data_IF_616693178122
#
_entry.id   IF_616693178122
#
_cell.length_a   1.000
_cell.length_b   1.000
_cell.length_c   1.000
_cell.angle_alpha   90.00
_cell.angle_beta   90.00
_cell.angle_gamma   90.00
#
_symmetry.space_group_name_H-M   'P 1'
#
loop_
_entity.id
_entity.type
_entity.pdbx_description
1 polymer ?
#
# COMPACT_ATOMS: atom_id res chain seq x y z
N UNK A 1 11.92 -8.68 -15.84
CA UNK A 1 13.60 -7.78 -15.14
C UNK A 1 13.35 -7.77 -13.75
N UNK A 2 13.06 -8.33 -12.92
CA UNK A 2 13.20 -7.68 -11.39
C UNK A 2 14.34 -6.33 -11.59
N UNK A 3 14.22 -4.92 -11.40
CA UNK A 3 14.58 -3.92 -10.63
C UNK A 3 15.83 -4.30 -9.80
N UNK A 4 16.79 -4.14 -10.14
CA UNK A 4 17.57 -4.61 -9.45
C UNK A 4 18.26 -3.72 -7.67
N UNK A 5 17.43 -2.58 -8.07
CA UNK A 5 17.19 -2.32 -6.78
C UNK A 5 16.07 -2.53 -5.84
N UNK A 6 15.43 -2.97 -6.09
CA UNK A 6 13.81 -4.08 -5.49
C UNK A 6 15.15 -4.54 -3.96
N UNK A 7 16.10 -5.28 -4.01
CA UNK A 7 16.69 -5.86 -2.57
C UNK A 7 17.35 -4.75 -1.73
N UNK A 8 17.66 -3.35 -2.58
CA UNK A 8 17.88 -2.10 -1.74
C UNK A 8 16.65 -1.25 -1.20
N UNK A 9 15.68 -1.24 -1.88
CA UNK A 9 14.29 -0.66 -1.52
C UNK A 9 13.23 -1.60 -0.23
N UNK A 10 14.24 -2.93 0.40
CA UNK A 10 13.10 -3.33 0.68
C UNK A 10 13.73 -3.99 2.59
N UNK A 11 14.78 -3.38 2.93
CA UNK A 11 15.45 -3.47 3.69
C UNK A 11 14.52 -2.94 5.37
N UNK A 12 13.89 -4.58 6.48
CA UNK A 12 13.41 -3.50 7.18
C UNK A 12 14.57 -2.54 8.05
N UNK A 13 15.40 -2.14 8.29
CA UNK A 13 16.06 -1.68 8.83
C UNK A 13 16.15 -0.11 8.20
N UNK A 14 15.63 0.25 6.90
CA UNK A 14 16.05 1.51 5.95
C UNK A 14 14.63 2.20 6.77
N UNK A 15 15.20 3.60 6.85
CA UNK A 15 14.05 4.61 8.07
C UNK A 15 13.32 5.17 5.88
N UNK A 16 13.94 4.84 4.99
CA UNK A 16 13.26 4.82 3.77
C UNK A 16 12.17 4.03 3.66
N UNK A 17 10.57 4.90 3.21
CA UNK A 17 9.47 4.62 2.88
C UNK A 17 8.71 5.20 1.52
N UNK A 18 8.71 4.03 0.93
CA UNK A 18 7.62 5.02 -0.86
C UNK A 18 6.39 5.44 -0.17
N UNK A 19 6.27 6.51 -0.49
CA UNK A 19 5.19 7.37 0.23
C UNK A 19 4.23 7.80 -0.72
N UNK A 20 4.38 7.38 -2.23
CA UNK A 20 3.54 7.59 -3.29
C UNK A 20 3.90 8.59 -4.09
N UNK A 21 4.77 9.80 -3.91
CA UNK A 21 5.68 10.58 -4.89
C UNK A 21 5.76 10.23 -5.93
N UNK A 22 6.99 8.69 -5.96
CA UNK A 22 7.34 8.64 -6.96
C UNK A 22 6.63 8.24 -8.09
N UNK A 23 7.53 8.66 -9.56
CA UNK A 23 6.60 8.16 -10.28
C UNK A 23 6.33 6.34 -11.10
N UNK A 24 5.72 6.24 -11.08
CA UNK A 24 4.80 4.84 -11.54
C UNK A 24 6.15 4.34 -12.55
N UNK A 25 6.68 3.16 -12.56
CA UNK A 25 7.59 2.10 -13.33
C UNK A 25 7.00 0.75 -13.22
N UNK A 26 5.69 0.75 -14.22
CA UNK A 26 5.25 -0.66 -14.05
C UNK A 26 6.18 -1.51 -15.04
N UNK A 27 6.11 -2.69 -14.45
CA UNK A 27 7.20 -3.66 -14.99
C UNK A 27 6.18 -5.10 -15.82
N UNK A 28 5.05 -4.44 -16.14
CA UNK A 28 4.58 -5.00 -16.74
C UNK A 28 3.06 -4.69 -17.34
N UNK A 29 2.36 -5.23 -18.31
CA UNK A 29 0.76 -4.48 -19.01
C UNK A 29 -0.13 -4.28 -17.15
N UNK A 30 -0.21 -5.18 -16.49
CA UNK A 30 -1.31 -4.95 -15.57
C UNK A 30 -0.81 -3.84 -14.94
N UNK A 31 0.33 -3.29 -14.20
CA UNK A 31 0.74 -2.45 -13.58
C UNK A 31 1.22 -0.67 -14.64
N UNK A 32 0.65 -1.34 -15.60
CA UNK A 32 0.32 -0.15 -16.66
C UNK A 32 -0.87 0.24 -16.92
N UNK A 33 -1.91 -0.42 -16.54
CA UNK A 33 -3.23 -0.35 -16.31
C UNK A 33 -3.62 0.54 -15.24
N UNK A 34 -2.87 0.54 -13.92
CA UNK A 34 -3.32 1.11 -13.10
C UNK A 34 -2.66 2.04 -12.96
N UNK A 35 -1.54 2.36 -13.36
CA UNK A 35 -1.07 3.74 -13.24
C UNK A 35 -1.81 4.18 -14.40
N UNK A 36 -2.35 4.18 -15.45
CA UNK A 36 -3.42 4.93 -16.38
C UNK A 36 -4.54 5.29 -15.77
N UNK A 37 -5.16 4.24 -14.49
CA UNK A 37 -5.97 4.79 -13.86
C UNK A 37 -5.74 5.61 -13.02
N UNK A 38 -4.43 5.67 -12.46
CA UNK A 38 -4.21 7.26 -11.25
C UNK A 38 -4.37 8.58 -12.58
N UNK A 39 -3.72 8.45 -13.68
CA UNK A 39 -3.50 9.57 -14.41
C UNK A 39 -5.17 10.15 -15.23
N UNK A 40 -5.93 8.69 -15.15
CA UNK A 40 -7.06 9.31 -15.42
C UNK A 40 -7.80 9.71 -14.53
N UNK A 41 -7.94 9.46 -13.34
CA UNK A 41 -8.19 10.08 -12.16
C UNK A 41 -7.76 11.38 -11.58
N UNK A 42 -6.89 11.30 -11.91
CA UNK A 42 -6.30 13.31 -11.89
C UNK A 42 -6.97 13.81 -12.93
N UNK A 43 -7.38 13.47 -14.39
CA UNK A 43 -8.11 14.36 -15.19
C UNK A 43 -9.15 14.43 -14.93
N UNK A 44 -9.86 13.05 -14.68
CA UNK A 44 -11.25 14.14 -13.89
C UNK A 44 -11.24 15.14 -12.41
N UNK A 45 -10.37 14.32 -11.73
CA UNK A 45 -10.13 16.07 -10.85
C UNK A 45 -10.23 17.10 -11.36
N UNK A 46 -8.87 17.69 -12.00
CA UNK A 46 -8.82 18.65 -12.71
C UNK A 46 -9.70 19.39 -13.38
N UNK A 47 -10.09 18.75 -14.84
CA UNK A 47 -11.43 18.60 -15.29
C UNK A 47 -13.15 19.16 -14.92
N UNK A 48 -13.15 17.99 -14.17
CA UNK A 48 -14.17 18.00 -13.63
C UNK A 48 -14.94 18.25 -12.11
N UNK A 49 -13.44 18.42 -11.29
CA UNK A 49 -13.63 18.70 -9.76
C UNK A 49 -14.14 17.44 -8.93
N UNK A 50 -14.02 16.32 -9.94
CA UNK A 50 -14.11 14.99 -8.83
C UNK A 50 -13.34 15.05 -7.70
N UNK A 51 -13.66 14.15 -6.80
CA UNK A 51 -12.72 14.16 -5.64
C UNK A 51 -12.08 12.71 -5.64
N UNK A 52 -11.02 12.42 -5.77
CA UNK A 52 -10.55 10.89 -6.44
C UNK A 52 -9.23 10.45 -5.42
N UNK A 53 -9.60 9.57 -5.36
CA UNK A 53 -8.33 9.05 -4.48
C UNK A 53 -7.79 7.59 -4.66
N UNK A 54 -6.50 7.59 -5.26
CA UNK A 54 -6.12 5.98 -6.14
C UNK A 54 -5.47 5.68 -4.60
N UNK A 55 -6.24 4.16 -4.36
CA UNK A 55 -5.39 3.29 -3.45
C UNK A 55 -4.62 2.28 -3.88
N UNK A 56 -2.83 2.39 -3.52
CA UNK A 56 -2.15 1.25 -3.60
C UNK A 56 -2.00 0.25 -2.43
N UNK A 57 -3.21 -0.50 -2.57
CA UNK A 57 -3.68 -1.43 -2.64
C UNK A 57 -2.73 -2.35 -1.56
N UNK A 58 -2.29 -2.89 -0.67
CA UNK A 58 -1.56 -4.31 -0.33
C UNK A 58 -2.17 -5.78 -0.49
N UNK A 59 -1.82 -6.65 -0.16
CA UNK A 59 -2.31 -8.06 -0.24
C UNK A 59 -2.94 -8.05 1.03
N UNK A 60 -4.32 -8.03 0.16
CA UNK A 60 -5.74 -8.52 0.96
C UNK A 60 -5.77 -10.40 0.81
N UNK A 61 -5.16 -10.91 1.94
CA UNK A 61 -5.30 -12.68 1.45
C UNK A 61 -6.81 -13.16 2.27
N UNK A 62 -7.13 -14.21 1.30
CA UNK A 62 -8.59 -14.93 2.02
C UNK A 62 -8.74 -15.43 3.25
N UNK A 63 -7.41 -15.72 3.37
CA UNK A 63 -7.57 -16.70 4.81
C UNK A 63 -7.21 -15.87 5.96
N UNK A 64 -7.31 -14.39 5.96
CA UNK A 64 -7.08 -13.32 6.75
C UNK A 64 -4.98 -13.12 7.55
N UNK A 65 -4.75 -14.20 7.93
CA UNK A 65 -3.19 -13.67 7.93
C UNK A 65 -2.43 -13.52 6.62
N UNK A 66 -1.36 -13.24 6.99
CA UNK A 66 -0.14 -12.80 6.38
C UNK A 66 0.47 -14.19 5.78
N UNK A 67 1.13 -13.58 4.69
CA UNK A 67 1.65 -14.79 4.03
C UNK A 67 3.15 -14.77 4.66
N UNK A 68 3.70 -15.71 5.15
CA UNK A 68 4.82 -16.15 6.10
C UNK A 68 6.39 -15.96 5.36
N UNK A 69 6.41 -14.41 4.77
CA UNK A 69 7.35 -14.19 4.29
C UNK A 69 7.63 -13.17 4.16
N UNK A 70 8.96 -12.42 4.16
CA UNK A 70 9.09 -10.78 4.25
C UNK A 70 8.33 -10.02 3.41
N UNK A 71 8.28 -9.91 1.80
CA UNK A 71 6.96 -9.18 1.31
C UNK A 71 5.78 -9.60 2.07
N UNK A 72 5.73 -10.60 2.32
CA UNK A 72 4.07 -10.80 2.43
C UNK A 72 3.39 -9.98 3.78
N UNK A 73 4.58 -10.02 4.91
CA UNK A 73 4.35 -9.58 6.12
C UNK A 73 4.20 -8.23 5.94
N UNK A 74 5.82 -7.30 5.12
CA UNK A 74 5.65 -6.13 4.92
C UNK A 74 4.38 -5.16 3.77
N UNK A 75 3.33 -6.42 3.15
CA UNK A 75 2.31 -5.72 2.43
C UNK A 75 1.47 -5.76 2.65
N UNK A 76 1.15 -7.03 4.19
CA UNK A 76 -0.18 -7.18 4.29
C UNK A 76 -1.48 -6.07 4.75
N UNK A 77 -2.26 -6.62 4.44
CA UNK A 77 -3.72 -5.92 5.14
C UNK A 77 -5.15 -6.06 5.33
N UNK A 78 -5.16 -6.42 6.46
CA UNK A 78 -6.28 -6.93 7.29
C UNK A 78 -7.72 -6.97 6.65
N UNK A 79 -8.54 -7.63 6.84
CA UNK A 79 -9.73 -7.30 6.63
C UNK A 79 -10.49 -5.92 7.32
N UNK A 80 -10.10 -6.34 8.49
CA UNK A 80 -10.10 -5.28 9.28
C UNK A 80 -10.30 -3.95 9.01
N UNK A 81 -8.72 -3.91 8.76
CA UNK A 81 -8.36 -2.16 8.22
C UNK A 81 -8.34 -2.01 6.95
N UNK A 82 -8.64 -2.61 5.96
CA UNK A 82 -9.19 -2.91 4.75
C UNK A 82 -10.57 -2.17 4.33
N UNK A 83 -11.48 -2.28 5.59
CA UNK A 83 -13.04 -2.08 6.02
C UNK A 83 -12.95 -0.35 6.18
N UNK A 84 -11.98 -0.49 7.24
CA UNK A 84 -11.67 0.98 7.81
C UNK A 84 -11.13 2.06 6.43
N UNK A 85 -10.16 1.41 5.75
CA UNK A 85 -9.41 2.08 4.78
C UNK A 85 -10.65 2.86 4.14
N UNK A 86 -11.26 1.76 3.65
CA UNK A 86 -12.74 2.20 2.41
C UNK A 86 -13.77 2.67 2.90
N UNK A 87 -14.00 2.67 4.20
CA UNK A 87 -14.67 3.53 5.33
C UNK A 87 -14.18 4.85 4.91
N UNK A 88 -13.13 5.52 5.55
CA UNK A 88 -12.27 6.78 5.39
C UNK A 88 -12.47 7.54 3.91
N UNK A 89 -11.88 6.47 2.86
CA UNK A 89 -12.05 7.03 1.29
C UNK A 89 -13.40 7.57 1.11
N UNK A 90 -14.72 7.00 1.88
CA UNK A 90 -15.96 7.72 1.23
C UNK A 90 -15.75 8.63 2.25
N UNK A 91 -15.68 9.03 3.51
CA UNK A 91 -16.16 9.97 4.44
C UNK A 91 -15.16 11.04 4.14
N UNK A 92 -14.12 10.96 4.31
CA UNK A 92 -12.42 11.81 4.16
C UNK A 92 -13.40 13.34 3.10
N UNK A 93 -13.02 14.29 3.23
CA UNK A 93 -12.31 15.70 2.09
C UNK A 93 -11.24 15.78 1.82
N UNK A 94 -11.65 15.29 0.31
CA UNK A 94 -9.93 15.34 -0.19
C UNK A 94 -10.08 15.81 -2.12
N UNK A 95 -9.12 16.35 -2.50
CA UNK A 95 -9.26 16.51 -4.01
C UNK A 95 -8.84 15.62 -4.77
N UNK A 96 -7.28 15.66 -5.27
CA UNK A 96 -6.85 14.01 -5.63
C UNK A 96 -5.87 13.33 -4.75
N UNK A 97 -5.52 12.63 -4.45
CA UNK A 97 -4.67 11.94 -3.55
C UNK A 97 -4.62 10.35 -4.13
N UNK A 98 -2.99 9.77 -3.75
CA UNK A 98 -2.42 8.74 -4.25
C UNK A 98 -2.24 7.94 -2.78
N UNK A 99 -2.34 7.29 -2.30
CA UNK A 99 -2.17 6.30 -0.44
C UNK A 99 -1.42 5.29 -1.14
N UNK A 100 -1.02 4.22 -0.21
CA UNK A 100 -0.78 3.47 0.23
C UNK A 100 -1.91 2.68 1.13
N UNK A 101 -2.46 1.38 0.65
CA UNK A 101 -3.71 0.65 1.68
C UNK A 101 -2.62 -0.21 2.11
N UNK A 102 -2.31 -0.24 3.69
CA UNK A 102 -1.66 -1.60 4.03
C UNK A 102 -1.50 -1.27 5.76
N UNK A 103 -2.32 -2.47 6.46
CA UNK A 103 -2.23 -2.20 8.03
C UNK A 103 -0.61 -1.79 8.48
N UNK A 104 -0.85 -1.44 9.82
CA UNK A 104 0.65 -1.09 10.93
C UNK A 104 1.51 -1.87 10.67
N UNK A 105 1.97 -2.48 9.44
CA UNK A 105 2.79 -3.63 9.65
C UNK A 105 4.43 -3.15 10.18
N UNK A 106 5.32 -3.78 11.05
CA UNK A 106 6.56 -3.48 11.06
C UNK A 106 7.00 -3.47 10.59
N UNK A 107 7.30 -4.31 9.33
CA UNK A 107 8.13 -4.25 7.98
C UNK A 107 7.94 -3.94 6.78
N UNK A 108 6.82 -2.67 7.19
CA UNK A 108 6.13 -1.73 5.82
C UNK A 108 7.10 -1.62 5.09
N UNK A 109 7.31 -1.83 4.26
CA UNK A 109 7.66 -0.81 2.84
C UNK A 109 7.00 0.53 2.31
N UNK A 110 6.22 0.55 2.59
CA UNK A 110 5.07 2.23 2.00
C UNK A 110 4.73 2.88 3.13
N UNK A 111 4.98 4.10 3.37
CA UNK A 111 4.52 4.87 4.05
C UNK A 111 3.18 4.75 4.24
N UNK A 112 2.18 4.73 5.20
CA UNK A 112 0.72 5.05 5.23
C UNK A 112 0.20 6.35 6.43
N UNK A 113 1.78 7.63 6.21
CA UNK A 113 0.91 8.98 6.88
C UNK A 113 0.81 9.41 5.79
N UNK A 114 0.46 9.18 4.32
CA UNK A 114 -0.44 10.15 3.71
C UNK A 114 -2.01 9.88 4.11
N UNK A 115 -2.33 8.19 4.08
CA UNK A 115 -3.18 7.90 4.07
C UNK A 115 -3.93 8.53 5.63
N UNK A 116 -3.25 8.87 6.72
CA UNK A 116 -3.32 8.72 7.82
C UNK A 116 -3.79 10.51 7.57
N UNK A 117 -2.80 11.10 7.43
CA UNK A 117 -3.00 12.85 7.18
C UNK A 117 -4.35 13.45 6.10
N UNK A 118 -4.55 12.81 4.79
CA UNK A 118 -5.82 12.92 3.99
C UNK A 118 -6.82 12.38 4.63
N UNK A 119 -6.56 11.35 4.89
CA UNK A 119 -8.33 10.24 5.03
C UNK A 119 -8.12 9.68 6.55
N UNK A 120 -7.66 10.18 7.50
CA UNK A 120 -7.85 9.93 9.10
C UNK A 120 -7.53 8.38 8.65
N UNK A 121 -7.19 7.41 8.59
CA UNK A 121 -6.73 6.17 8.11
C UNK A 121 -5.66 5.89 9.81
N UNK A 122 -6.64 5.17 10.31
CA UNK A 122 -6.02 4.62 11.78
C UNK A 122 -6.25 2.95 11.60
N UNK A 123 -5.02 2.02 11.36
CA UNK A 123 -4.99 0.96 10.94
C UNK A 123 -4.80 0.20 12.45
N UNK A 124 -4.95 -1.28 12.80
CA UNK A 124 -5.01 -1.88 13.77
C UNK A 124 -4.58 -2.59 14.48
N UNK A 125 -4.04 -3.15 12.77
CA UNK A 125 -3.51 -4.88 12.80
C UNK A 125 -1.67 -4.84 12.42
N UNK A 126 -1.12 -5.44 13.17
CA UNK A 126 0.36 -5.98 12.57
C UNK A 126 0.83 -7.01 12.39
N UNK A 127 1.31 -7.22 10.82
CA UNK A 127 1.61 -8.34 10.77
C UNK A 127 2.27 -9.48 11.42
N UNK A 128 3.30 -8.09 12.26
CA UNK A 128 4.15 -9.10 13.60
C UNK A 128 3.27 -10.26 14.11
N UNK A 129 2.48 -9.77 14.70
CA UNK A 129 1.25 -10.49 15.69
C UNK A 129 1.31 -11.96 14.71
N UNK A 130 1.45 -12.39 13.48
CA UNK A 130 1.24 -13.06 13.15
C UNK A 130 2.41 -13.85 12.20
N UNK A 131 3.58 -13.29 12.61
CA UNK A 131 4.75 -13.81 11.77
C UNK A 131 5.83 -15.17 12.85
N UNK A 132 5.86 -16.07 12.08
CA UNK A 132 7.02 -16.86 12.07
C UNK A 132 8.02 -16.99 11.73
N UNK A 133 9.22 -16.48 12.35
CA UNK A 133 10.70 -16.18 11.90
C UNK A 133 11.30 -16.90 11.16
N UNK A 134 10.75 -18.31 11.45
CA UNK A 134 12.12 -19.14 10.69
C UNK A 134 11.82 -19.64 9.34
N UNK A 135 10.36 -19.64 9.15
CA UNK A 135 9.66 -19.70 8.05
C UNK A 135 10.22 -18.46 6.95
N UNK A 136 10.06 -17.25 7.83
CA UNK A 136 10.56 -15.85 7.01
C UNK A 136 11.66 -16.08 6.27
N UNK A 137 12.70 -16.25 7.39
CA UNK A 137 14.12 -16.32 6.59
C UNK A 137 14.25 -16.77 5.64
N UNK A 138 13.46 -18.39 5.74
CA UNK A 138 13.70 -19.37 4.60
C UNK A 138 13.46 -18.98 3.05
N UNK A 139 12.35 -17.82 3.35
CA UNK A 139 11.96 -17.10 2.09
C UNK A 139 10.91 -17.64 0.80
N UNK A 140 10.19 -17.59 0.37
CA UNK A 140 9.05 -18.23 -0.51
C UNK A 140 9.90 -19.61 -1.47
#
# INVERSE_FOLDING_TARGET
ETDERKPDLYRPDDEFRLDGEELPRPGNLYGVSKATGEVLGRYYHDEHGLSVVCVRIGNLTKNHPPRNYERGQAMWLSHRDCAHLFDRCLRADYGFEIVYGISDNQRKYYSIERAREVLGYEPEDDSAEFADEEKIAEGP
#
